data_IF_089761504817
#
_entry.id   IF_089761504817
#
_cell.length_a   1.000
_cell.length_b   1.000
_cell.length_c   1.000
_cell.angle_alpha   90.00
_cell.angle_beta   90.00
_cell.angle_gamma   90.00
#
_symmetry.space_group_name_H-M   'P 1'
#
loop_
_entity.id
_entity.type
_entity.pdbx_description
1 polymer ?
#
# COMPACT_ATOMS: atom_id res chain seq x y z
N UNK A 1 34.46 -13.22 -12.79
CA UNK A 1 32.89 -13.39 -12.89
C UNK A 1 32.12 -12.88 -11.86
N UNK A 2 31.78 -11.65 -12.17
CA UNK A 2 31.18 -11.25 -10.93
C UNK A 2 29.65 -11.80 -10.90
N UNK A 3 29.45 -12.16 -9.62
CA UNK A 3 27.58 -12.64 -9.48
C UNK A 3 27.08 -11.50 -8.82
N UNK A 4 26.81 -9.80 -9.27
CA UNK A 4 26.10 -9.45 -8.80
C UNK A 4 24.68 -9.83 -8.96
N UNK A 5 23.93 -10.86 -8.38
CA UNK A 5 22.74 -11.28 -7.75
C UNK A 5 21.94 -9.72 -7.45
N UNK A 6 21.12 -9.16 -8.54
CA UNK A 6 20.32 -8.38 -7.93
C UNK A 6 19.47 -8.74 -6.68
N UNK A 7 19.60 -8.71 -5.44
CA UNK A 7 18.12 -8.55 -4.17
C UNK A 7 16.96 -8.21 -5.04
N UNK A 8 15.84 -8.98 -4.66
CA UNK A 8 15.02 -8.89 -5.53
C UNK A 8 14.11 -8.24 -3.85
N UNK A 9 14.12 -6.63 -4.20
CA UNK A 9 13.55 -5.66 -2.84
C UNK A 9 11.79 -6.01 -2.80
N UNK A 10 11.19 -6.81 -2.20
CA UNK A 10 10.14 -6.93 -2.08
C UNK A 10 9.20 -6.31 -1.10
N UNK A 11 8.77 -5.14 -0.75
CA UNK A 11 9.17 -4.39 0.87
C UNK A 11 7.46 -4.79 0.92
N UNK A 12 6.85 -5.82 1.21
CA UNK A 12 5.41 -6.11 1.85
C UNK A 12 5.45 -5.78 3.07
N UNK A 13 4.37 -4.33 3.33
CA UNK A 13 3.99 -4.22 4.62
C UNK A 13 3.53 -5.34 5.66
N UNK A 14 4.31 -5.53 6.53
CA UNK A 14 3.93 -7.12 7.52
C UNK A 14 3.09 -6.37 8.09
N UNK A 15 1.52 -6.32 8.72
CA UNK A 15 0.77 -5.31 9.52
C UNK A 15 0.15 -7.07 10.25
N UNK A 16 0.43 -6.65 11.75
CA UNK A 16 0.44 -7.78 12.24
C UNK A 16 -1.22 -8.31 12.91
N UNK A 17 -1.40 -9.66 13.24
CA UNK A 17 -2.60 -10.17 14.08
C UNK A 17 -3.49 -8.99 14.37
N UNK A 18 -4.27 -8.67 13.83
CA UNK A 18 -5.42 -8.40 14.17
C UNK A 18 -5.99 -7.24 13.10
N UNK A 19 -7.16 -7.73 12.31
CA UNK A 19 -7.65 -6.81 10.83
C UNK A 19 -7.74 -5.53 11.36
N UNK A 20 -6.09 -4.91 11.09
CA UNK A 20 -5.91 -2.96 10.64
C UNK A 20 -7.05 -2.35 9.44
N UNK A 21 -7.98 -1.88 9.87
CA UNK A 21 -8.29 -0.67 9.24
C UNK A 21 -7.15 -0.21 8.17
N UNK A 22 -5.75 -0.10 8.33
CA UNK A 22 -4.44 0.71 7.56
C UNK A 22 -4.57 -0.18 6.71
N UNK A 23 -4.10 -1.56 6.91
CA UNK A 23 -3.81 -2.89 6.13
C UNK A 23 -5.01 -3.22 5.36
N UNK A 24 -6.45 -3.32 5.25
CA UNK A 24 -7.30 -3.26 4.46
C UNK A 24 -7.58 -1.93 3.30
N UNK A 25 -7.86 -1.10 3.93
CA UNK A 25 -7.39 0.62 3.03
C UNK A 25 -6.10 0.38 2.18
N UNK A 26 -4.60 0.17 2.32
CA UNK A 26 -3.56 -0.49 2.03
C UNK A 26 -3.88 -1.36 0.48
N UNK A 27 -4.50 -2.49 0.86
CA UNK A 27 -4.88 -3.24 0.17
C UNK A 27 -5.79 -3.30 -1.16
N UNK A 28 -6.83 -2.39 -0.71
CA UNK A 28 -7.84 -2.22 -1.63
C UNK A 28 -7.06 -0.60 -2.35
N UNK A 29 -6.80 0.38 -1.64
CA UNK A 29 -6.10 1.00 -2.95
C UNK A 29 -5.12 0.89 -3.38
N UNK A 30 -3.71 -0.39 -2.98
CA UNK A 30 -2.87 -0.59 -4.10
C UNK A 30 -3.16 -1.29 -4.88
N UNK A 31 -4.55 -2.41 -4.89
CA UNK A 31 -4.97 -3.22 -5.52
C UNK A 31 -5.28 -2.11 -6.98
N UNK A 32 -6.51 -0.98 -6.27
CA UNK A 32 -6.75 0.03 -7.40
C UNK A 32 -6.37 1.09 -7.98
N UNK A 33 -4.93 1.41 -7.34
CA UNK A 33 -3.81 2.36 -8.00
C UNK A 33 -3.40 1.11 -8.55
N UNK A 34 -2.76 0.07 -8.42
CA UNK A 34 -2.59 -0.90 -9.73
C UNK A 34 -2.96 -1.50 -10.60
N UNK A 35 -4.42 -1.05 -10.83
CA UNK A 35 -5.60 -1.13 -12.38
C UNK A 35 -5.54 -0.22 -12.63
N UNK A 36 -5.30 0.88 -11.96
CA UNK A 36 -5.42 2.72 -12.73
C UNK A 36 -4.06 2.68 -13.53
N UNK A 37 -3.27 2.12 -12.85
CA UNK A 37 -1.85 2.63 -12.94
C UNK A 37 -1.60 1.55 -14.91
N UNK A 38 -1.99 0.49 -15.00
CA UNK A 38 -2.16 -0.67 -16.28
C UNK A 38 -2.75 0.65 -17.48
N UNK A 39 -3.76 0.80 -16.38
CA UNK A 39 -4.90 1.30 -17.69
C UNK A 39 -4.02 3.09 -18.36
N UNK A 40 -3.47 3.67 -17.40
CA UNK A 40 -2.98 4.79 -17.77
C UNK A 40 -1.65 5.09 -18.35
N UNK A 41 -0.67 3.77 -18.22
CA UNK A 41 0.56 3.13 -19.06
C UNK A 41 1.33 3.79 -18.03
N UNK A 42 1.01 4.23 -16.77
CA UNK A 42 2.14 5.50 -15.79
C UNK A 42 1.76 4.33 -14.29
N UNK A 43 2.45 3.30 -14.42
CA UNK A 43 2.40 2.57 -13.27
C UNK A 43 2.99 3.19 -12.06
N UNK A 44 3.79 4.00 -11.91
CA UNK A 44 4.00 4.86 -10.56
C UNK A 44 3.14 5.76 -9.82
N UNK A 45 2.59 6.36 -11.06
CA UNK A 45 1.81 7.05 -10.81
C UNK A 45 0.27 6.77 -10.19
N UNK A 46 -0.19 5.36 -10.92
CA UNK A 46 -1.17 4.67 -10.38
C UNK A 46 -1.09 3.98 -9.08
N UNK A 47 0.25 3.59 -8.56
CA UNK A 47 0.10 2.97 -7.11
C UNK A 47 0.89 4.17 -6.48
N UNK A 48 1.82 5.32 -6.83
CA UNK A 48 1.71 6.38 -5.48
C UNK A 48 0.07 6.92 -5.58
N UNK A 49 -0.51 6.85 -6.24
CA UNK A 49 -2.05 7.49 -5.90
C UNK A 49 -2.81 6.44 -5.14
N UNK A 50 -2.85 5.42 -5.41
CA UNK A 50 -3.67 4.68 -4.75
C UNK A 50 -3.12 4.23 -3.23
N UNK A 51 -1.70 3.81 -3.67
CA UNK A 51 -1.40 3.40 -2.17
C UNK A 51 -1.55 4.46 -1.19
N UNK A 52 -1.08 6.11 -1.65
CA UNK A 52 -1.26 7.47 -0.92
C UNK A 52 -2.48 7.47 -0.59
N UNK A 53 -3.69 7.76 -1.59
CA UNK A 53 -5.23 7.49 -0.86
C UNK A 53 -5.55 6.76 0.08
N UNK A 54 -4.86 5.50 -0.17
CA UNK A 54 -5.41 4.21 0.74
C UNK A 54 -4.60 3.87 2.02
N UNK A 55 -3.60 5.03 2.38
CA UNK A 55 -2.52 4.96 3.61
C UNK A 55 -3.52 6.17 4.38
N UNK A 56 -3.60 7.18 3.09
CA UNK A 56 -4.64 9.04 3.91
C UNK A 56 -6.25 8.07 4.61
N UNK A 57 -6.69 7.50 3.97
CA UNK A 57 -8.03 6.95 4.43
C UNK A 57 -8.18 5.89 5.84
N UNK A 58 -6.97 4.81 5.46
CA UNK A 58 -6.69 4.16 6.58
C UNK A 58 -6.15 4.69 7.72
N UNK A 59 -4.95 5.40 8.11
CA UNK A 59 -4.59 6.34 8.57
C UNK A 59 -5.83 7.11 9.65
N UNK A 60 -6.47 7.49 8.43
CA UNK A 60 -7.56 8.94 9.21
C UNK A 60 -8.76 8.01 10.13
N UNK A 61 -8.67 6.66 9.64
CA UNK A 61 -9.97 5.70 10.05
C UNK A 61 -9.37 5.27 11.70
N UNK A 62 -8.04 5.03 11.23
CA UNK A 62 -7.12 4.62 12.40
C UNK A 62 -6.76 4.99 13.38
N UNK A 63 -6.48 6.49 12.96
CA UNK A 63 -6.33 7.50 14.01
C UNK A 63 -7.93 8.29 14.70
N UNK A 64 -8.78 7.33 14.11
CA UNK A 64 -10.27 7.64 14.62
C UNK A 64 -10.39 6.49 15.40
N UNK A 65 -9.82 5.59 15.57
CA UNK A 65 -10.25 4.56 16.27
C UNK A 65 -9.34 4.40 17.48
N UNK A 66 -8.11 4.50 17.28
CA UNK A 66 -6.78 5.07 18.22
C UNK A 66 -7.30 5.83 19.31
N UNK A 67 -7.97 6.44 19.12
CA UNK A 67 -8.82 7.65 19.94
C UNK A 67 -9.96 7.20 20.86
N UNK A 68 -10.43 5.88 20.83
CA UNK A 68 -10.80 5.34 21.81
C UNK A 68 -10.59 4.11 22.29
N UNK A 69 -9.19 4.09 23.32
CA UNK A 69 -8.49 3.58 24.04
C UNK A 69 -8.13 5.10 24.95
#
# INVERSE_FOLDING_TARGET
MSNDDPRPQGGGKRGGDGVSFVGVCLAIGAGLGAALGIVTGNMPVGLAVGVGLGVAVGAGLDARRGRRR
#
